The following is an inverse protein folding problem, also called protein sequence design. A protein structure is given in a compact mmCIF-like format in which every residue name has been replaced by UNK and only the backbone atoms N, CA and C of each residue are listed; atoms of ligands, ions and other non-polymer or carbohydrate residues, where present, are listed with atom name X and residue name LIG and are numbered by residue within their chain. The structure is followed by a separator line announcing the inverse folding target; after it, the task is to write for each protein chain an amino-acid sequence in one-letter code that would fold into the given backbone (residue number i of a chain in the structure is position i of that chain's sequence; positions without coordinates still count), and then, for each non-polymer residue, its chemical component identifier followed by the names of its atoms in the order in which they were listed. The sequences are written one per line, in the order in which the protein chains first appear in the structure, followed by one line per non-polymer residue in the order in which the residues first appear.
data_IF_919789470130
#
_entry.id   IF_919789470130
#
_cell.length_a   1.000
_cell.length_b   1.000
_cell.length_c   1.000
_cell.angle_alpha   90.00
_cell.angle_beta   90.00
_cell.angle_gamma   90.00
#
_symmetry.space_group_name_H-M   'P 1'
#
loop_
_entity.id
_entity.type
_entity.pdbx_description
1 polymer ?
#
# COMPACT_ATOMS: atom_id res chain seq x y z
N UNK A 1 11.92 0.04 13.03
CA UNK A 1 11.14 -0.32 12.01
C UNK A 1 11.20 -0.44 10.93
N UNK A 2 12.37 0.41 10.21
CA UNK A 2 12.99 0.86 8.79
C UNK A 2 13.29 0.06 7.67
N UNK A 3 12.68 -1.27 7.65
CA UNK A 3 13.07 -2.33 7.15
C UNK A 3 11.71 -3.41 6.29
N UNK A 4 10.64 -2.79 6.69
CA UNK A 4 9.51 -2.89 6.58
C UNK A 4 9.21 -2.77 4.57
N UNK A 5 9.23 -3.48 3.83
CA UNK A 5 8.32 -2.97 2.58
C UNK A 5 10.10 -2.60 1.42
N UNK A 6 11.28 -3.53 1.57
CA UNK A 6 12.00 -2.75 0.66
C UNK A 6 11.51 -2.84 -0.92
N UNK A 7 11.17 -3.84 -1.55
CA UNK A 7 10.73 -3.85 -2.47
C UNK A 7 9.80 -2.65 -3.13
N UNK A 8 8.56 -2.26 -2.15
CA UNK A 8 7.52 -0.98 -2.42
C UNK A 8 8.37 0.19 -2.63
N UNK A 9 9.46 0.61 -1.36
CA UNK A 9 10.33 1.54 -1.47
C UNK A 9 11.10 1.58 -2.59
N UNK A 10 11.70 0.73 -3.54
CA UNK A 10 12.62 0.78 -4.73
C UNK A 10 11.82 0.23 -5.69
N UNK A 11 10.63 0.47 -5.74
CA UNK A 11 9.72 0.61 -6.83
C UNK A 11 9.38 2.01 -7.50
N UNK A 12 9.62 2.28 -8.78
CA UNK A 12 10.09 3.50 -9.85
C UNK A 12 9.13 4.03 -9.44
N UNK A 13 9.25 5.44 -9.06
CA UNK A 13 8.20 6.12 -8.41
C UNK A 13 7.60 6.38 -6.89
N UNK A 14 7.94 5.20 -5.90
CA UNK A 14 7.67 5.25 -4.68
C UNK A 14 8.13 6.32 -4.60
N UNK A 15 7.41 7.28 -3.67
CA UNK A 15 7.66 8.40 -2.62
C UNK A 15 8.19 7.92 -1.09
N UNK A 16 7.27 6.89 -0.77
CA UNK A 16 7.32 6.07 0.50
C UNK A 16 6.27 5.72 0.62
N UNK A 17 6.33 4.61 1.86
CA UNK A 17 5.01 3.73 2.26
C UNK A 17 4.96 3.74 4.24
N UNK A 18 4.05 3.98 4.78
CA UNK A 18 3.48 3.97 5.88
C UNK A 18 2.85 2.97 6.03
N UNK A 19 3.03 2.31 7.36
CA UNK A 19 1.62 1.62 7.63
C UNK A 19 1.10 1.85 9.65
N UNK A 20 0.28 2.87 9.44
CA UNK A 20 -0.37 2.82 10.15
C UNK A 20 -1.86 2.30 11.17
N UNK A 21 -0.97 1.58 12.28
CA UNK A 21 -1.85 0.55 12.86
C UNK A 21 -2.91 1.49 13.84
N UNK A 22 -4.70 1.14 13.70
CA UNK A 22 -5.68 1.85 14.60
C UNK A 22 -5.69 1.70 15.53
N UNK A 23 -5.17 2.65 16.52
CA UNK A 23 -5.24 2.49 17.97
C UNK A 23 -6.16 1.91 18.88
N UNK A 24 -7.55 2.02 18.29
CA UNK A 24 -8.68 0.97 19.18
C UNK A 24 -9.18 -0.69 18.61
N UNK A 25 -8.66 -0.28 17.39
CA UNK A 25 -8.96 -1.73 16.40
C UNK A 25 -7.42 -2.47 15.84
N UNK A 26 -6.66 -3.19 16.92
CA UNK A 26 -5.81 -3.96 16.43
C UNK A 26 -5.92 -5.01 15.08
N UNK A 27 -7.39 -4.90 14.57
CA UNK A 27 -7.90 -5.43 13.03
C UNK A 27 -7.69 -4.20 11.69
N UNK A 28 -7.60 -3.45 12.05
CA UNK A 28 -7.42 -2.08 11.32
C UNK A 28 -6.36 -1.93 11.16
N UNK A 29 -5.53 -1.64 9.71
CA UNK A 29 -4.74 -0.67 10.03
C UNK A 29 -4.90 -0.15 8.05
N UNK A 30 -4.15 0.95 8.12
CA UNK A 30 -3.87 1.95 7.10
C UNK A 30 -2.35 1.65 6.61
N UNK A 31 -2.64 1.71 5.24
CA UNK A 31 -1.36 1.12 4.15
C UNK A 31 -1.40 2.86 3.53
N UNK A 32 -0.36 3.98 4.21
CA UNK A 32 -0.51 5.04 3.28
C UNK A 32 1.06 5.03 2.09
N UNK A 33 0.60 5.12 0.84
CA UNK A 33 1.66 5.12 0.12
C UNK A 33 1.95 6.34 -0.57
N UNK A 34 2.59 7.08 -0.96
CA UNK A 34 2.95 8.30 -1.92
C UNK A 34 3.73 7.71 -3.15
N UNK A 35 3.39 8.01 -4.89
CA UNK A 35 3.77 8.20 -5.34
C UNK A 35 4.12 9.13 -6.55
N UNK A 36 4.46 8.96 -7.38
CA UNK A 36 4.53 10.33 -8.29
C UNK A 36 3.47 10.31 -9.35
N UNK A 37 2.88 9.46 -9.67
CA UNK A 37 1.54 9.52 -10.30
C UNK A 37 0.89 7.63 -9.93
N UNK A 38 -0.60 8.39 -10.60
CA UNK A 38 -1.75 6.92 -10.36
C UNK A 38 -1.35 5.67 -11.16
N UNK A 39 0.00 6.42 -12.38
CA UNK A 39 0.67 5.11 -13.13
C UNK A 39 1.49 3.88 -12.26
N UNK A 40 2.25 4.94 -11.81
CA UNK A 40 3.12 4.21 -11.09
C UNK A 40 2.64 3.13 -9.94
N UNK A 41 1.68 3.61 -8.93
CA UNK A 41 0.55 3.26 -8.65
C UNK A 41 0.07 1.84 -9.30
N UNK A 42 -0.17 1.84 -10.13
CA UNK A 42 -1.19 0.86 -10.92
C UNK A 42 -0.26 -0.13 -11.33
N UNK A 43 1.18 0.16 -11.79
CA UNK A 43 1.89 -0.70 -12.08
C UNK A 43 2.70 -1.52 -11.29
N UNK A 44 2.89 -0.63 -9.82
CA UNK A 44 3.30 -1.72 -8.39
C UNK A 44 1.81 -2.64 -8.17
N UNK A 45 0.53 -2.22 -7.84
CA UNK A 45 -0.70 -3.10 -7.83
C UNK A 45 -0.62 -3.99 -8.77
N UNK A 46 -0.28 -4.20 -9.95
CA UNK A 46 -0.45 -5.56 -10.88
C UNK A 46 0.78 -6.38 -10.13
N UNK A 47 1.81 -5.94 -10.57
CA UNK A 47 3.32 -6.50 -9.69
C UNK A 47 3.01 -7.31 -8.48
N UNK A 48 2.38 -6.62 -7.81
CA UNK A 48 2.01 -7.40 -6.03
C UNK A 48 0.68 -8.23 -6.44
N UNK A 49 -0.11 -7.92 -7.53
CA UNK A 49 -1.08 -9.39 -8.06
C UNK A 49 -0.45 -10.25 -8.34
N UNK A 50 0.55 -9.97 -9.18
CA UNK A 50 1.04 -11.50 -10.25
C UNK A 50 2.14 -12.08 -8.60
N UNK A 51 2.68 -11.13 -8.31
CA UNK A 51 3.64 -12.12 -7.52
C UNK A 51 2.86 -12.70 -6.69
N UNK A 52 1.31 -12.60 -6.23
CA UNK A 52 0.55 -13.38 -5.32
C UNK A 52 0.78 -12.78 -4.05
N UNK A 53 1.34 -11.51 -3.67
CA UNK A 53 0.92 -10.56 -2.49
C UNK A 53 -0.63 -10.45 -2.58
N UNK A 54 -1.30 -9.75 -3.20
CA UNK A 54 -2.55 -9.13 -3.08
C UNK A 54 -3.09 -10.03 -2.66
N UNK A 55 -3.16 -11.39 -3.01
CA UNK A 55 -3.81 -12.84 -3.21
C UNK A 55 -3.95 -13.18 -1.63
N UNK A 56 -2.68 -13.34 -1.17
CA UNK A 56 -2.40 -13.30 0.45
C UNK A 56 -3.43 -12.68 1.26
N UNK A 57 -2.80 -11.15 1.04
CA UNK A 57 -3.59 -10.01 1.75
C UNK A 57 -5.14 -10.71 1.63
N UNK A 58 -5.86 -10.61 0.68
CA UNK A 58 -7.24 -10.68 0.41
C UNK A 58 -7.52 -12.27 0.86
N UNK A 59 -6.79 -12.78 0.91
CA UNK A 59 -6.99 -14.77 1.90
C UNK A 59 -7.15 -14.35 3.30
N UNK A 60 -6.44 -13.08 4.04
CA UNK A 60 -5.95 -12.69 5.47
C UNK A 60 -7.38 -11.95 5.88
N UNK A 61 -7.48 -11.58 5.33
CA UNK A 61 -8.74 -10.10 5.41
C UNK A 61 -10.10 -10.51 5.39
N UNK A 62 -11.37 -10.89 6.58
CA UNK A 62 -12.77 -10.69 6.73
C UNK A 62 -13.06 -9.95 5.15
N UNK A 63 -13.06 -9.30 4.95
CA UNK A 63 -12.90 -7.94 3.62
C UNK A 63 -12.01 -7.46 2.88
N UNK A 64 -11.86 -7.90 1.28
CA UNK A 64 -10.86 -7.34 1.06
C UNK A 64 -10.35 -5.53 1.35
N UNK A 65 -9.06 -5.26 0.59
CA UNK A 65 -8.38 -3.99 1.03
C UNK A 65 -9.01 -3.22 0.25
N UNK A 66 -9.96 -1.75 0.89
CA UNK A 66 -10.19 -0.72 0.84
C UNK A 66 -8.84 0.20 -0.08
N UNK A 67 -9.21 0.13 -1.39
CA UNK A 67 -7.95 1.36 -1.91
C UNK A 67 -8.61 2.60 -2.59
N UNK A 68 -7.85 3.44 -1.59
CA UNK A 68 -8.61 5.05 -2.36
C UNK A 68 -7.03 5.55 -2.66
N UNK A 69 -7.17 6.08 -3.59
CA UNK A 69 -6.59 7.32 -4.30
C UNK A 69 -6.53 8.86 -4.33
N UNK A 70 -5.80 9.67 -3.27
CA UNK A 70 -5.71 10.82 -3.36
C UNK A 70 -5.04 11.88 -4.17
N UNK A 71 -5.08 12.89 -4.30
CA UNK A 71 -3.97 13.92 -4.91
C UNK A 71 -3.70 14.30 -3.37
N UNK A 72 -1.79 14.26 -3.13
CA UNK A 72 -2.13 15.45 -2.69
C UNK A 72 -1.56 16.85 -2.33
N UNK A 73 -2.46 17.98 -2.06
CA UNK A 73 -2.49 18.79 -2.35
C UNK A 73 -1.72 19.60 -0.82
N UNK A 74 -1.49 20.70 -1.03
CA UNK A 74 -0.77 21.53 -0.28
C UNK A 74 -2.35 22.43 0.40
N UNK A 75 -2.30 22.90 1.73
CA UNK A 75 -3.41 22.92 2.06
C UNK A 75 -3.88 24.80 2.02
#
# INVERSE_FOLDING_TARGET
CKGAYPVTRAYDGCQGINLTLNVENSRNFVMTETWDSKQHYEKYLAFRTEDGTVGAITSMCETGPDIRIFDITDA
#
